data_IF_699613356211
#
_entry.id   IF_699613356211
#
_cell.length_a   1.000
_cell.length_b   1.000
_cell.length_c   1.000
_cell.angle_alpha   90.00
_cell.angle_beta   90.00
_cell.angle_gamma   90.00
#
_symmetry.space_group_name_H-M   'P 1'
#
loop_
_entity.id
_entity.type
_entity.pdbx_description
1 polymer ?
#
# COMPACT_ATOMS: atom_id res chain seq x y z
N UNK A 1 19.89 13.59 37.65
CA UNK A 1 20.57 13.59 36.05
C UNK A 1 19.35 12.41 35.80
N UNK A 2 18.93 12.87 34.89
CA UNK A 2 17.44 11.90 34.26
C UNK A 2 17.71 10.98 33.47
N UNK A 3 17.17 9.90 33.95
CA UNK A 3 17.93 7.96 32.96
C UNK A 3 16.48 8.58 32.17
N UNK A 4 16.86 9.05 30.82
CA UNK A 4 15.89 8.73 29.47
C UNK A 4 16.51 7.85 28.77
N UNK A 5 16.43 6.27 29.56
CA UNK A 5 16.53 5.36 28.56
C UNK A 5 14.89 4.35 29.13
N UNK A 6 14.06 5.31 28.28
CA UNK A 6 12.83 4.73 28.41
C UNK A 6 11.54 4.84 27.10
N UNK A 7 12.38 3.77 26.23
CA UNK A 7 11.26 3.29 24.91
C UNK A 7 11.77 3.37 23.69
N UNK A 8 12.68 2.19 23.55
CA UNK A 8 12.64 1.38 22.29
C UNK A 8 11.82 0.17 22.89
N UNK A 9 10.32 0.72 22.70
CA UNK A 9 9.36 -0.30 22.39
C UNK A 9 9.85 -1.42 21.24
N UNK A 10 11.00 -2.34 21.82
CA UNK A 10 10.81 -3.80 21.24
C UNK A 10 10.21 -4.02 19.96
N UNK A 11 11.32 -2.78 18.64
CA UNK A 11 10.80 -2.87 17.52
C UNK A 11 11.45 -4.12 16.25
N UNK A 12 11.19 -5.18 17.18
CA UNK A 12 11.35 -6.91 16.67
C UNK A 12 10.03 -7.43 17.21
N UNK A 13 9.24 -7.19 17.85
CA UNK A 13 8.67 -8.22 18.80
C UNK A 13 7.37 -8.28 18.08
N UNK A 14 6.55 -7.09 17.35
CA UNK A 14 5.78 -7.72 16.08
C UNK A 14 5.65 -9.37 15.11
N UNK A 15 4.69 -9.50 15.11
CA UNK A 15 4.48 -10.93 14.15
C UNK A 15 5.14 -10.37 13.01
N UNK A 16 5.42 -10.93 12.38
CA UNK A 16 6.27 -11.17 10.87
C UNK A 16 5.48 -10.47 9.56
N UNK A 17 3.77 -10.61 9.77
CA UNK A 17 3.28 -10.30 8.56
C UNK A 17 2.49 -8.80 9.03
N UNK A 18 3.09 -8.29 10.70
CA UNK A 18 2.86 -6.72 11.40
C UNK A 18 3.76 -6.14 10.74
N UNK A 19 5.13 -6.72 10.48
CA UNK A 19 6.40 -6.15 9.96
C UNK A 19 6.62 -5.51 8.65
N UNK A 20 6.46 -7.10 7.78
CA UNK A 20 6.12 -7.15 6.67
C UNK A 20 4.92 -5.67 5.80
N UNK A 21 3.98 -5.83 6.42
CA UNK A 21 2.88 -4.60 5.99
C UNK A 21 3.64 -3.17 6.61
N UNK A 22 4.83 -3.30 7.48
CA UNK A 22 4.53 -1.69 7.83
C UNK A 22 5.58 -1.19 6.60
N UNK A 23 6.81 -2.61 6.31
CA UNK A 23 7.75 -2.29 5.27
C UNK A 23 7.00 -2.12 3.54
N UNK A 24 5.89 -2.74 3.42
CA UNK A 24 4.90 -2.23 2.28
C UNK A 24 4.31 -1.22 2.39
N UNK A 25 3.82 -0.48 3.13
CA UNK A 25 3.68 0.56 3.88
C UNK A 25 4.50 1.79 3.23
N UNK A 26 5.48 1.62 3.62
CA UNK A 26 6.59 2.10 3.49
C UNK A 26 7.35 3.00 1.79
N UNK A 27 7.38 1.43 1.39
CA UNK A 27 7.88 1.31 0.19
C UNK A 27 6.51 1.90 -0.91
N UNK A 28 5.39 1.74 -0.36
CA UNK A 28 4.34 2.15 -1.11
C UNK A 28 4.58 4.21 -1.06
N UNK A 29 4.52 4.41 0.14
CA UNK A 29 4.65 5.87 0.46
C UNK A 29 5.93 6.06 -0.64
N UNK A 30 6.94 5.56 -0.83
CA UNK A 30 8.38 5.98 -1.81
C UNK A 30 7.50 6.33 -3.19
N UNK A 31 6.78 5.12 -3.04
CA UNK A 31 6.29 5.45 -5.03
C UNK A 31 5.37 6.41 -4.97
N UNK A 32 4.12 7.03 -3.59
CA UNK A 32 3.86 8.07 -4.23
C UNK A 32 4.54 9.47 -3.82
N UNK A 33 5.23 9.42 -3.22
CA UNK A 33 6.26 10.41 -2.95
C UNK A 33 6.96 10.74 -4.52
N UNK A 34 7.78 9.78 -5.09
CA UNK A 34 8.58 9.71 -6.16
C UNK A 34 7.62 10.05 -7.10
N UNK A 35 5.84 9.35 -7.46
CA UNK A 35 5.03 9.85 -8.58
C UNK A 35 4.58 11.51 -8.49
N UNK A 36 4.79 11.87 -6.91
CA UNK A 36 3.92 12.97 -7.16
C UNK A 36 5.11 13.96 -7.28
N UNK A 37 6.76 14.12 -7.23
CA UNK A 37 8.13 14.52 -7.61
C UNK A 37 7.96 14.71 -9.60
N UNK A 38 7.75 12.92 -10.14
CA UNK A 38 7.69 13.07 -11.32
C UNK A 38 6.42 13.99 -12.50
N UNK A 39 5.57 14.03 -11.58
CA UNK A 39 4.69 15.19 -12.46
C UNK A 39 5.09 16.50 -12.07
N UNK A 40 6.09 16.97 -11.01
CA UNK A 40 6.51 18.32 -11.51
C UNK A 40 7.91 18.37 -12.25
N UNK A 41 8.65 17.68 -12.04
CA UNK A 41 10.45 17.19 -12.72
C UNK A 41 10.06 17.42 -14.27
N UNK A 42 10.85 17.87 -14.59
CA UNK A 42 11.32 18.13 -16.36
C UNK A 42 11.91 17.46 -16.84
N UNK A 43 11.93 16.08 -15.96
CA UNK A 43 12.78 14.57 -16.79
C UNK A 43 12.23 13.83 -16.09
N UNK A 44 11.20 12.69 -16.26
CA UNK A 44 10.77 11.97 -15.17
C UNK A 44 11.96 11.04 -15.06
N UNK A 45 12.00 10.28 -13.72
CA UNK A 45 12.91 8.88 -14.02
C UNK A 45 12.73 7.58 -13.32
N UNK A 46 11.85 7.27 -14.75
CA UNK A 46 10.92 5.93 -15.28
C UNK A 46 11.37 4.92 -14.92
N UNK A 47 13.26 4.94 -14.47
CA UNK A 47 13.67 3.36 -13.66
C UNK A 47 13.53 3.62 -12.12
N UNK A 48 14.11 4.21 -11.45
CA UNK A 48 13.81 4.46 -9.93
C UNK A 48 11.81 3.66 -9.62
N UNK A 49 11.19 4.27 -10.11
CA UNK A 49 10.11 4.05 -10.36
C UNK A 49 9.76 2.94 -10.36
N UNK A 50 9.98 1.87 -11.97
CA UNK A 50 9.67 0.56 -12.31
C UNK A 50 10.48 -0.38 -10.97
N UNK A 51 11.50 -0.62 -10.78
CA UNK A 51 12.55 -0.93 -9.51
C UNK A 51 11.56 -0.95 -7.84
N UNK A 52 11.32 0.12 -7.89
CA UNK A 52 10.45 0.71 -6.68
C UNK A 52 8.82 0.00 -6.80
N UNK A 53 8.10 0.28 -7.56
CA UNK A 53 7.20 -0.55 -8.59
C UNK A 53 7.39 -1.99 -8.25
N UNK A 54 8.19 -3.01 -8.89
CA UNK A 54 8.65 -4.43 -8.42
C UNK A 54 9.34 -4.50 -6.96
N UNK A 55 9.63 -3.68 -6.13
CA UNK A 55 10.35 -4.07 -5.03
C UNK A 55 8.94 -4.10 -4.25
N UNK A 56 7.73 -3.24 -4.49
CA UNK A 56 6.36 -3.60 -3.58
C UNK A 56 5.47 -4.69 -4.42
N UNK A 57 5.57 -4.76 -5.08
CA UNK A 57 5.36 -6.36 -6.14
C UNK A 57 5.63 -7.90 -5.35
N UNK A 58 6.94 -7.65 -5.29
CA UNK A 58 7.78 -8.94 -4.64
C UNK A 58 6.94 -8.70 -2.93
N UNK A 59 7.54 -7.67 -1.71
CA UNK A 59 7.21 -7.39 -0.73
C UNK A 59 5.51 -8.10 -1.08
N UNK A 60 4.34 -8.22 -1.60
CA UNK A 60 2.92 -8.16 -1.36
C UNK A 60 3.00 -9.74 -1.66
N UNK A 61 4.06 -10.32 -3.15
CA UNK A 61 3.80 -11.54 -2.59
C UNK A 61 4.08 -12.13 -1.85
N UNK A 62 5.50 -11.82 -0.59
CA UNK A 62 6.13 -11.99 -0.10
C UNK A 62 4.68 -12.18 1.46
N UNK A 63 4.02 -11.24 1.46
CA UNK A 63 2.96 -10.93 2.41
C UNK A 63 1.59 -12.28 2.24
N UNK A 64 1.35 -11.82 0.90
CA UNK A 64 0.43 -13.12 0.32
C UNK A 64 0.97 -14.43 1.37
N UNK A 65 2.15 -14.92 0.84
CA UNK A 65 2.88 -16.19 1.35
C UNK A 65 2.45 -16.51 3.00
N UNK A 66 2.79 -15.28 3.59
CA UNK A 66 2.48 -15.05 5.01
C UNK A 66 1.02 -15.08 6.05
N UNK A 67 0.53 -14.54 4.86
CA UNK A 67 -1.31 -14.61 5.15
C UNK A 67 -1.95 -15.20 4.05
N UNK A 68 -1.99 -15.90 3.54
CA UNK A 68 -3.09 -16.44 2.52
C UNK A 68 -4.55 -16.29 2.41
N UNK A 69 -5.11 -16.13 3.47
CA UNK A 69 -6.28 -15.62 4.00
C UNK A 69 -7.07 -14.68 4.22
N UNK A 70 -5.78 -13.47 4.51
CA UNK A 70 -6.24 -12.03 4.15
C UNK A 70 -6.13 -11.85 2.13
N UNK A 71 -6.76 -12.70 1.89
CA UNK A 71 -7.97 -12.08 0.71
C UNK A 71 -8.35 -10.79 1.00
N UNK A 72 -8.79 -9.67 0.38
CA UNK A 72 -9.75 -8.65 0.81
C UNK A 72 -11.13 -9.58 1.34
N UNK A 73 -11.93 -9.35 1.97
CA UNK A 73 -13.01 -10.02 1.84
C UNK A 73 -13.62 -9.99 0.26
N UNK A 74 -13.20 -10.72 -0.70
CA UNK A 74 -13.67 -10.88 -1.90
C UNK A 74 -15.12 -11.30 -1.99
N UNK A 75 -15.28 -11.98 -0.72
CA UNK A 75 -16.94 -12.61 -0.52
C UNK A 75 -17.73 -11.95 -0.17
N UNK A 76 -17.40 -10.64 0.21
CA UNK A 76 -18.25 -9.63 1.14
C UNK A 76 -18.72 -8.76 0.14
N UNK A 77 -17.59 -8.35 -1.17
CA UNK A 77 -18.00 -7.42 -2.17
C UNK A 77 -19.20 -7.21 -2.86
N UNK A 78 -19.47 -9.15 -3.19
CA UNK A 78 -21.11 -8.84 -3.85
C UNK A 78 -22.24 -9.04 -2.84
N UNK A 79 -22.02 -9.17 -2.06
CA UNK A 79 -23.09 -9.45 -1.03
C UNK A 79 -23.45 -8.09 -0.83
N UNK A 80 -22.00 -6.62 -0.12
CA UNK A 80 -21.99 -5.25 -0.19
C UNK A 80 -22.67 -4.76 -1.52
N UNK A 81 -22.16 -5.37 -2.58
CA UNK A 81 -22.92 -4.75 -3.78
C UNK A 81 -24.23 -5.21 -3.99
N UNK A 82 -25.01 -6.80 -4.22
CA UNK A 82 -26.26 -6.72 -3.78
C UNK A 82 -27.03 -5.94 -2.63
N UNK A 83 -26.41 -5.69 -1.61
CA UNK A 83 -27.05 -5.35 -0.87
C UNK A 83 -27.29 -3.87 -1.21
N UNK A 84 -26.43 -2.86 -1.39
CA UNK A 84 -26.75 -1.55 -1.82
C UNK A 84 -28.04 -1.69 -2.84
N UNK A 85 -28.00 -2.39 -3.69
CA UNK A 85 -28.50 -2.28 -4.83
C UNK A 85 -29.98 -2.54 -4.67
N UNK A 86 -30.37 -3.73 -3.48
CA UNK A 86 -31.79 -3.82 -3.38
C UNK A 86 -32.53 -2.90 -1.97
N UNK A 87 -31.15 -2.14 -1.25
CA UNK A 87 -31.68 -1.26 -0.10
C UNK A 87 -32.01 0.18 -1.11
N UNK A 88 -31.16 0.24 -2.77
CA UNK A 88 -31.73 1.59 -3.63
C UNK A 88 -32.78 1.57 -3.90
N UNK A 89 -33.48 0.05 -4.64
CA UNK A 89 -34.45 -0.44 -5.23
C UNK A 89 -35.16 0.03 -4.47
N UNK A 90 -35.24 -0.50 -2.94
CA UNK A 90 -36.45 -0.63 -2.00
C UNK A 90 -36.77 1.13 -2.08
N UNK A 91 -35.96 1.82 -1.76
CA UNK A 91 -36.06 3.22 -2.13
C UNK A 91 -37.09 4.08 -2.44
N UNK A 92 -36.64 3.31 -3.93
CA UNK A 92 -37.05 4.16 -4.68
C UNK A 92 -38.84 3.83 -5.19
N UNK A 93 -39.00 2.37 -4.71
CA UNK A 93 -40.43 2.14 -4.32
C UNK A 93 -41.20 2.50 -3.50
N UNK A 94 -40.59 2.73 -2.45
CA UNK A 94 -41.02 3.36 -1.32
C UNK A 94 -41.28 5.09 -1.44
N UNK A 95 -40.76 5.75 -2.20
CA UNK A 95 -40.81 6.91 -2.26
C UNK A 95 -41.92 7.09 -3.18
N UNK A 96 -41.79 6.46 -3.96
CA UNK A 96 -42.83 6.39 -5.41
C UNK A 96 -44.45 6.23 -4.44
N UNK A 97 -45.00 7.55 -3.97
CA UNK A 97 -46.59 7.28 -3.98
C UNK A 97 -46.95 7.52 -5.26
N UNK A 98 -46.95 8.61 -5.16
CA UNK A 98 -47.09 10.04 -7.08
C UNK A 98 -46.08 9.02 -8.03
N UNK A 99 -46.89 9.66 -9.37
CA UNK A 99 -45.99 9.54 -10.54
C UNK A 99 -44.84 10.36 -10.84
N UNK A 100 -44.05 10.39 -10.10
CA UNK A 100 -42.63 11.38 -10.31
C UNK A 100 -42.33 11.73 -11.48
N UNK A 101 -42.27 12.79 -12.56
CA UNK A 101 -41.26 13.14 -13.50
C UNK A 101 -40.56 11.93 -13.70
N UNK A 102 -40.35 11.00 -14.95
CA UNK A 102 -39.62 10.09 -15.25
C UNK A 102 -37.76 10.94 -14.67
N UNK A 103 -37.98 12.13 -15.63
CA UNK A 103 -36.45 12.68 -15.25
C UNK A 103 -36.26 12.91 -13.93
N UNK A 104 -36.67 13.38 -12.87
CA UNK A 104 -36.45 14.05 -11.60
C UNK A 104 -35.78 12.16 -11.13
N UNK A 105 -36.44 10.96 -11.09
CA UNK A 105 -36.01 9.70 -10.73
C UNK A 105 -34.76 8.92 -10.62
N UNK A 106 -34.74 9.37 -12.41
CA UNK A 106 -33.28 9.42 -13.14
C UNK A 106 -32.14 9.73 -12.34
N UNK A 107 -32.29 11.65 -12.10
CA UNK A 107 -31.57 12.26 -11.48
C UNK A 107 -31.06 11.58 -10.26
N UNK A 108 -31.77 11.34 -9.33
CA UNK A 108 -31.58 10.92 -7.81
C UNK A 108 -30.79 9.81 -8.33
N UNK A 109 -31.11 8.71 -9.04
CA UNK A 109 -30.84 7.60 -8.99
C UNK A 109 -29.02 7.77 -9.18
N UNK A 110 -28.76 8.69 -10.35
CA UNK A 110 -27.32 9.28 -10.65
C UNK A 110 -27.17 9.52 -9.28
N UNK A 111 -27.29 10.76 -9.16
CA UNK A 111 -26.37 11.24 -7.78
C UNK A 111 -26.53 10.25 -6.70
N UNK A 112 -27.61 9.33 -5.97
CA UNK A 112 -27.07 8.93 -5.04
C UNK A 112 -26.52 7.43 -5.54
N UNK A 113 -25.96 6.93 -6.67
CA UNK A 113 -24.91 6.06 -7.16
C UNK A 113 -23.45 6.76 -7.23
N UNK A 114 -23.57 7.75 -7.44
CA UNK A 114 -22.28 8.83 -7.32
C UNK A 114 -21.58 9.24 -6.32
N UNK A 115 -22.83 8.93 -5.19
CA UNK A 115 -22.75 9.08 -3.26
C UNK A 115 -21.74 8.50 -2.98
N UNK A 116 -22.71 6.67 -3.01
CA UNK A 116 -22.73 5.70 -2.85
C UNK A 116 -20.74 5.61 -3.02
N UNK A 117 -20.77 5.22 -4.37
CA UNK A 117 -19.38 5.28 -5.50
C UNK A 117 -18.47 6.12 -4.39
N UNK A 118 -18.64 7.20 -4.23
CA UNK A 118 -17.52 8.03 -3.64
C UNK A 118 -17.56 7.75 -2.59
N UNK A 119 -18.26 7.01 -1.48
CA UNK A 119 -18.44 6.99 0.03
C UNK A 119 -17.40 5.41 0.09
N UNK A 120 -17.92 4.76 -1.04
CA UNK A 120 -16.88 3.47 -1.24
C UNK A 120 -15.33 3.51 -1.48
N UNK A 121 -15.02 4.77 -2.41
CA UNK A 121 -13.96 5.06 -2.62
C UNK A 121 -13.41 6.37 -1.46
N UNK A 122 -13.43 6.63 -0.92
CA UNK A 122 -13.56 6.98 0.16
C UNK A 122 -12.86 6.27 1.66
N UNK A 123 -11.07 6.45 1.43
CA UNK A 123 -10.62 5.24 2.05
C UNK A 123 -10.79 6.00 3.87
N UNK A 124 -11.31 4.97 4.32
CA UNK A 124 -11.43 5.20 6.01
C UNK A 124 -10.18 5.44 6.51
N UNK A 125 -9.95 6.51 7.17
CA UNK A 125 -8.80 7.30 7.77
C UNK A 125 -7.41 7.55 6.66
N UNK A 126 -7.83 8.54 6.36
CA UNK A 126 -6.50 9.68 5.93
C UNK A 126 -5.38 9.37 7.16
N UNK A 127 -4.78 8.46 7.52
CA UNK A 127 -3.67 8.44 8.33
C UNK A 127 -2.57 8.99 7.92
N UNK A 128 -2.19 9.96 8.45
CA UNK A 128 -1.30 11.18 7.95
C UNK A 128 -0.26 10.21 7.39
N UNK A 129 -0.01 10.42 5.93
CA UNK A 129 1.25 9.88 4.93
C UNK A 129 2.47 10.72 5.61
N UNK A 130 3.06 10.05 6.26
CA UNK A 130 4.42 10.44 6.73
C UNK A 130 4.99 10.92 4.96
N UNK A 131 5.19 12.29 4.80
CA UNK A 131 5.98 12.36 3.67
C UNK A 131 6.95 12.01 3.67
N UNK A 132 7.97 10.78 3.37
CA UNK A 132 9.02 10.02 3.76
C UNK A 132 9.93 10.93 2.16
N UNK A 133 10.84 11.09 2.43
CA UNK A 133 11.75 12.13 1.04
C UNK A 133 12.72 10.84 0.60
N UNK A 134 12.13 10.29 -0.88
CA UNK A 134 12.93 9.23 -1.45
C UNK A 134 14.29 9.46 -1.17
N UNK A 135 14.92 10.86 -1.61
CA UNK A 135 16.34 10.93 -1.33
C UNK A 135 16.93 10.80 -0.18
N UNK A 136 16.37 10.73 0.68
CA UNK A 136 16.68 10.00 2.40
C UNK A 136 17.55 8.82 2.12
N UNK A 137 18.63 8.48 2.66
CA UNK A 137 19.67 7.43 2.31
C UNK A 137 19.22 6.30 3.78
N UNK A 138 18.90 6.74 4.77
CA UNK A 138 18.29 6.90 5.96
C UNK A 138 17.09 5.87 6.03
N UNK A 139 15.89 6.22 4.53
CA UNK A 139 15.01 5.58 4.29
C UNK A 139 15.39 4.34 3.93
N UNK A 140 16.00 4.30 3.15
CA UNK A 140 16.66 3.12 1.80
C UNK A 140 17.51 1.66 3.11
N UNK A 141 18.29 2.61 4.04
CA UNK A 141 19.40 2.05 5.27
C UNK A 141 17.81 1.26 6.29
N UNK A 142 16.99 1.91 6.68
CA UNK A 142 16.11 1.20 7.33
C UNK A 142 15.14 0.15 6.29
N UNK A 143 14.54 0.42 5.54
CA UNK A 143 14.25 -0.80 4.29
C UNK A 143 14.86 -1.80 4.00
N UNK A 144 15.95 -1.92 3.86
CA UNK A 144 16.66 -2.95 3.96
C UNK A 144 16.88 -3.52 5.05
N UNK A 145 17.35 -2.95 6.03
CA UNK A 145 17.82 -3.85 7.67
C UNK A 145 16.25 -4.24 8.08
N UNK A 146 14.82 -3.68 7.78
CA UNK A 146 13.87 -4.16 7.88
C UNK A 146 13.52 -5.80 6.83
N UNK A 147 13.60 -5.67 5.71
CA UNK A 147 13.44 -6.16 4.91
C UNK A 147 14.25 -7.92 5.12
N UNK A 148 15.50 -7.53 4.87
CA UNK A 148 16.30 -8.32 5.59
C UNK A 148 16.06 -9.22 6.66
N UNK A 149 15.67 -8.85 7.56
CA UNK A 149 15.26 -9.17 9.18
C UNK A 149 14.31 -10.13 9.31
N UNK A 150 13.37 -9.06 7.92
CA UNK A 150 11.87 -10.24 7.66
C UNK A 150 12.06 -11.75 6.87
N UNK A 151 13.48 -11.44 5.74
CA UNK A 151 13.97 -12.46 4.78
C UNK A 151 14.79 -13.49 6.26
N UNK A 152 15.32 -13.11 7.02
CA UNK A 152 16.13 -13.76 8.13
C UNK A 152 15.46 -14.78 8.73
N UNK A 153 13.62 -14.09 9.16
CA UNK A 153 12.84 -14.90 9.81
C UNK A 153 12.11 -16.15 8.62
N UNK A 154 12.20 -15.79 7.17
CA UNK A 154 11.28 -16.53 6.68
C UNK A 154 12.32 -17.65 6.43
N UNK A 155 13.66 -17.52 6.32
CA UNK A 155 14.48 -18.77 5.93
C UNK A 155 14.95 -19.76 7.25
N UNK A 156 14.21 -19.36 8.16
CA UNK A 156 14.12 -20.41 9.38
C UNK A 156 12.87 -21.03 9.57
N UNK A 157 11.82 -20.47 9.30
CA UNK A 157 10.19 -20.77 9.37
C UNK A 157 10.33 -22.20 8.75
N UNK A 158 9.30 -23.61 9.16
CA UNK A 158 9.73 -24.63 8.84
C UNK A 158 8.82 -25.29 7.77
N UNK A 159 7.86 -23.83 7.30
CA UNK A 159 7.05 -24.03 6.37
C UNK A 159 7.41 -24.33 4.90
N UNK A 160 7.79 -24.54 3.96
CA UNK A 160 8.27 -24.59 2.67
C UNK A 160 7.65 -22.99 1.76
N UNK A 161 6.62 -23.02 1.79
CA UNK A 161 5.78 -21.63 1.47
C UNK A 161 6.08 -20.45 1.66
N UNK A 162 6.70 -20.67 3.22
CA UNK A 162 7.56 -19.23 3.82
C UNK A 162 8.70 -19.09 3.80
N UNK A 163 9.39 -20.42 3.50
CA UNK A 163 10.66 -20.18 3.29
C UNK A 163 11.17 -19.43 1.37
N UNK A 164 10.26 -20.14 0.58
CA UNK A 164 9.72 -19.39 -0.66
C UNK A 164 9.04 -17.45 -0.67
N UNK A 165 8.77 -17.57 0.52
CA UNK A 165 9.15 -15.81 1.01
C UNK A 165 10.05 -14.99 1.10
N UNK A 166 10.66 -15.72 1.49
CA UNK A 166 12.36 -15.31 1.47
C UNK A 166 13.21 -14.96 0.01
N UNK A 167 12.81 -16.00 -0.81
CA UNK A 167 13.83 -15.49 -2.11
C UNK A 167 12.60 -14.02 -2.70
N UNK A 168 11.25 -14.11 -1.81
CA UNK A 168 10.47 -13.17 -2.74
C UNK A 168 11.38 -11.73 -2.08
N UNK A 169 11.51 -11.87 -0.91
CA UNK A 169 12.11 -10.74 -0.06
C UNK A 169 13.23 -10.73 -0.07
N UNK A 170 14.44 -11.24 -0.56
CA UNK A 170 15.43 -11.40 -1.42
C UNK A 170 15.46 -10.40 -2.87
N UNK A 171 14.51 -10.81 -3.91
CA UNK A 171 14.33 -9.58 -4.84
C UNK A 171 13.54 -8.39 -4.51
N UNK A 172 13.25 -8.28 -3.95
CA UNK A 172 12.87 -6.60 -3.38
C UNK A 172 14.25 -6.85 -2.51
N UNK A 173 14.61 -7.05 -2.11
CA UNK A 173 16.18 -6.39 -1.40
C UNK A 173 16.87 -5.76 -2.45
N UNK A 174 17.19 -6.53 -3.63
CA UNK A 174 17.84 -6.22 -4.74
C UNK A 174 17.55 -4.83 -5.59
N UNK A 175 16.16 -5.31 -5.42
CA UNK A 175 15.54 -3.76 -6.50
C UNK A 175 15.61 -2.45 -5.54
N UNK A 176 15.17 -2.93 -3.95
CA UNK A 176 15.36 -1.73 -3.00
C UNK A 176 17.27 -1.07 -3.13
N UNK A 177 18.44 -1.74 -3.36
CA UNK A 177 19.78 -1.65 -3.38
C UNK A 177 19.60 -1.33 -4.79
N UNK A 178 19.24 -1.31 -6.16
CA UNK A 178 19.37 -1.09 -7.27
C UNK A 178 19.19 0.05 -7.62
N UNK A 179 17.61 0.89 -6.34
CA UNK A 179 17.32 2.00 -6.30
C UNK A 179 18.44 3.09 -5.99
N UNK A 180 18.66 2.26 -4.92
CA UNK A 180 19.68 3.45 -3.68
C UNK A 180 20.89 3.85 -4.62
N UNK A 181 21.61 3.04 -5.55
CA UNK A 181 22.54 3.30 -6.32
C UNK A 181 22.71 3.78 -7.09
N UNK A 182 21.17 3.88 -8.02
CA UNK A 182 21.16 5.03 -8.44
C UNK A 182 20.89 6.00 -8.39
N UNK A 183 20.07 6.44 -7.19
CA UNK A 183 20.19 8.01 -6.78
C UNK A 183 21.54 8.82 -5.98
N UNK A 184 22.63 7.72 -5.86
CA UNK A 184 23.59 7.83 -5.22
C UNK A 184 24.33 8.17 -6.37
N UNK A 185 24.27 7.70 -7.77
CA UNK A 185 24.77 8.07 -8.97
C UNK A 185 24.87 9.49 -9.64
N UNK A 186 23.19 9.34 -9.53
CA UNK A 186 22.66 10.72 -10.19
C UNK A 186 22.65 11.97 -9.50
N UNK A 187 23.07 11.72 -8.01
CA UNK A 187 23.42 12.61 -6.62
C UNK A 187 25.13 13.29 -7.21
N UNK A 188 25.35 12.32 -7.40
CA UNK A 188 27.05 12.91 -7.98
C UNK A 188 27.26 14.22 -8.88
N UNK A 189 27.94 15.15 -8.35
CA UNK A 189 27.97 16.19 -9.09
C UNK A 189 28.71 16.16 -10.53
N UNK A 190 28.92 14.69 -10.70
CA UNK A 190 30.50 14.68 -11.98
C UNK A 190 29.20 14.20 -13.06
N UNK A 191 27.55 13.96 -12.63
CA UNK A 191 26.80 13.24 -13.50
C UNK A 191 25.54 14.84 -14.33
N UNK A 192 26.34 16.09 -13.41
CA UNK A 192 25.32 17.12 -13.68
C UNK A 192 25.81 18.22 -15.21
#
# INVERSE_FOLDING_TARGET
MSDEGGRDEDIFAGDVESRLERADRRVMAAVLDAQCRDWIAERPDRVSFARLGQAHHELRAAIHRYNPMRKPDDWLWPVLSTATWLVTSLIILLVVDEPADPLTLAFALVAGLIVAQVALFLPGRRRKHEILEIEDPLLYADLTNRIEACAATARSDPRAELRAAADDLGRALDWVSATRDEISRGSSPAAR
#
